data_IF_716152556752
#
_entry.id   IF_716152556752
#
_cell.length_a   1.000
_cell.length_b   1.000
_cell.length_c   1.000
_cell.angle_alpha   90.00
_cell.angle_beta   90.00
_cell.angle_gamma   90.00
#
_symmetry.space_group_name_H-M   'P 1'
#
loop_
_entity.id
_entity.type
_entity.pdbx_description
1 polymer ?
#
# COMPACT_ATOMS: atom_id res chain seq x y z
N UNK A 1 1.52 -3.98 -7.72
CA UNK A 1 1.90 -3.63 -8.92
C UNK A 1 1.24 -4.24 -9.94
N UNK A 2 1.61 -3.92 -10.84
CA UNK A 2 0.81 -4.69 -12.28
C UNK A 2 0.60 -6.49 -12.22
N UNK A 3 -0.06 -6.84 -12.81
CA UNK A 3 0.01 -8.65 -12.27
C UNK A 3 0.74 -8.60 -13.98
N UNK A 4 1.09 -8.16 -14.54
CA UNK A 4 2.06 -8.60 -15.59
C UNK A 4 3.26 -8.08 -16.01
N UNK A 5 3.76 -7.29 -14.74
CA UNK A 5 4.74 -6.47 -14.65
C UNK A 5 5.79 -7.53 -14.18
N UNK A 6 7.16 -8.21 -15.67
CA UNK A 6 7.64 -8.91 -14.79
C UNK A 6 9.11 -8.78 -14.22
N UNK A 7 8.75 -7.74 -14.29
CA UNK A 7 9.96 -7.21 -13.00
C UNK A 7 9.53 -7.46 -11.76
N UNK A 8 8.46 -7.74 -11.44
CA UNK A 8 7.63 -8.28 -10.14
C UNK A 8 7.04 -9.85 -9.78
N UNK A 9 7.00 -10.10 -11.08
CA UNK A 9 6.41 -11.75 -11.14
C UNK A 9 6.66 -12.47 -9.67
N UNK A 10 8.29 -12.48 -9.38
CA UNK A 10 8.90 -12.77 -8.62
C UNK A 10 8.56 -12.39 -6.98
N UNK A 11 8.00 -11.40 -6.76
CA UNK A 11 7.80 -11.35 -5.54
C UNK A 11 6.14 -11.14 -5.51
N UNK A 12 5.34 -11.92 -6.49
CA UNK A 12 3.40 -11.73 -5.87
C UNK A 12 3.48 -12.93 -4.64
N UNK A 13 2.46 -12.16 -3.55
CA UNK A 13 2.26 -13.16 -2.69
C UNK A 13 3.73 -13.38 -1.44
N UNK A 14 4.40 -12.42 -1.55
CA UNK A 14 5.15 -11.56 -0.57
C UNK A 14 5.00 -10.66 -0.09
N UNK A 15 5.48 -10.18 1.39
CA UNK A 15 5.92 -8.89 2.00
C UNK A 15 6.90 -8.60 1.45
N UNK A 16 7.01 -7.09 2.12
CA UNK A 16 7.96 -5.92 2.37
C UNK A 16 7.99 -5.98 3.60
N UNK A 17 9.26 -5.77 4.62
CA UNK A 17 9.30 -4.99 5.62
C UNK A 17 8.88 -3.34 5.68
N UNK A 18 7.94 -2.92 6.33
CA UNK A 18 7.96 -1.49 6.60
C UNK A 18 8.91 -0.74 7.35
N UNK A 19 9.29 -0.06 6.77
CA UNK A 19 10.71 0.55 6.68
C UNK A 19 10.57 1.05 8.54
N UNK A 20 9.90 1.52 9.40
CA UNK A 20 10.24 1.62 10.44
C UNK A 20 9.20 1.05 11.37
N UNK A 21 8.20 0.77 11.14
CA UNK A 21 7.82 -0.77 12.14
C UNK A 21 8.38 -2.48 11.75
N UNK A 22 8.01 -3.12 12.76
CA UNK A 22 8.00 -4.51 12.64
C UNK A 22 6.76 -5.11 11.97
N UNK A 23 5.82 -4.42 11.23
CA UNK A 23 5.10 -4.64 10.48
C UNK A 23 5.28 -5.25 8.46
N UNK A 24 4.80 -6.03 8.36
CA UNK A 24 4.86 -7.15 7.19
C UNK A 24 3.52 -6.32 6.21
N UNK A 25 4.10 -6.02 5.11
CA UNK A 25 3.21 -5.62 4.03
C UNK A 25 2.71 -6.41 2.88
N UNK A 26 1.66 -6.63 2.50
CA UNK A 26 1.28 -7.67 1.36
C UNK A 26 2.02 -6.79 0.07
N UNK A 27 2.66 -7.33 -0.89
CA UNK A 27 3.04 -7.03 -2.19
C UNK A 27 1.57 -8.05 -3.19
N UNK A 28 0.66 -7.30 -3.05
CA UNK A 28 -0.34 -7.16 -4.21
C UNK A 28 -0.46 -7.01 -5.74
N UNK A 29 -1.35 -7.77 -6.36
CA UNK A 29 -1.33 -7.01 -7.44
C UNK A 29 -2.57 -6.66 -8.31
N UNK A 30 -2.91 -5.28 -8.79
CA UNK A 30 -3.85 -4.85 -9.15
C UNK A 30 -3.58 -4.21 -10.33
N UNK A 31 -4.72 -4.14 -11.59
CA UNK A 31 -4.74 -3.62 -12.75
C UNK A 31 -4.72 -2.03 -13.00
N UNK A 32 -5.20 -1.88 -11.75
CA UNK A 32 -4.83 0.27 -12.13
C UNK A 32 -3.14 0.48 -11.46
N UNK A 33 -2.18 -0.38 -11.34
CA UNK A 33 -0.64 0.09 -11.42
C UNK A 33 -0.52 -0.06 -12.81
N UNK A 34 0.50 1.35 -13.26
CA UNK A 34 0.55 1.37 -14.03
C UNK A 34 2.46 1.10 -14.23
N UNK A 35 2.82 0.15 -15.16
CA UNK A 35 4.22 -0.20 -14.81
C UNK A 35 5.14 0.79 -15.49
N UNK A 36 4.97 1.80 -16.27
CA UNK A 36 5.69 2.85 -16.35
C UNK A 36 5.60 3.85 -16.20
N UNK A 37 5.21 4.38 -14.80
CA UNK A 37 4.84 5.31 -13.67
C UNK A 37 6.08 4.68 -12.92
N UNK A 38 6.70 5.51 -12.73
CA UNK A 38 8.03 5.86 -11.21
C UNK A 38 8.77 4.27 -11.21
N UNK A 39 8.86 3.67 -10.32
CA UNK A 39 9.18 2.40 -10.36
C UNK A 39 8.59 0.92 -11.20
N UNK A 40 7.02 1.42 -11.09
CA UNK A 40 5.67 0.31 -11.49
C UNK A 40 5.28 -0.33 -10.38
N UNK A 41 6.11 -0.08 -9.22
CA UNK A 41 5.11 -0.50 -7.83
C UNK A 41 4.60 0.82 -6.78
N UNK A 42 3.26 0.73 -6.37
CA UNK A 42 2.66 1.82 -6.05
C UNK A 42 2.44 1.36 -4.32
N UNK A 43 2.46 2.10 -3.59
CA UNK A 43 2.39 2.25 -2.25
C UNK A 43 1.11 2.63 -1.94
N UNK A 44 0.18 1.41 -1.37
CA UNK A 44 -1.17 1.86 -0.70
C UNK A 44 -1.58 1.95 0.42
N UNK A 45 -2.44 3.43 0.77
CA UNK A 45 -2.52 3.95 1.33
C UNK A 45 -4.12 3.96 1.95
N UNK A 46 -5.33 3.08 1.95
CA UNK A 46 -6.75 3.40 2.02
C UNK A 46 -7.25 4.36 2.47
N UNK A 47 -6.62 4.89 3.43
CA UNK A 47 -7.54 5.52 4.37
C UNK A 47 -7.01 6.94 3.98
N UNK A 48 -5.99 7.27 3.35
CA UNK A 48 -5.84 8.41 3.45
C UNK A 48 -5.48 9.12 1.15
N UNK A 49 -5.89 8.25 0.71
CA UNK A 49 -5.89 8.39 -1.07
C UNK A 49 -7.46 7.69 -1.62
N UNK A 50 -7.97 8.53 -2.59
CA UNK A 50 -9.26 8.04 -3.09
C UNK A 50 -8.65 6.49 -4.12
N UNK A 51 -7.75 6.42 -4.76
CA UNK A 51 -7.63 5.38 -5.67
C UNK A 51 -7.35 4.71 -5.40
N UNK A 52 -6.41 4.15 -3.79
CA UNK A 52 -6.00 3.34 -2.72
C UNK A 52 -7.35 3.52 -1.76
N UNK A 53 -8.25 3.79 -1.86
CA UNK A 53 -9.47 3.41 -1.49
C UNK A 53 -10.58 2.29 -1.65
N UNK A 54 -10.49 2.19 -3.23
CA UNK A 54 -10.92 1.53 -4.15
C UNK A 54 -10.07 0.14 -4.02
N UNK A 55 -8.83 0.54 -4.22
CA UNK A 55 -7.70 -0.62 -4.34
C UNK A 55 -7.95 -1.53 -2.98
N UNK A 56 -8.04 -0.75 -1.87
CA UNK A 56 -8.35 -1.20 -0.74
C UNK A 56 -9.99 -2.10 -0.49
N UNK A 57 -10.59 -1.72 -0.73
CA UNK A 57 -11.85 -2.21 -0.82
C UNK A 57 -11.53 -3.37 -2.02
N UNK A 58 -11.40 -3.04 -3.00
CA UNK A 58 -11.87 -4.43 -4.25
C UNK A 58 -10.19 -5.57 -3.52
N UNK A 59 -9.30 -4.94 -2.86
CA UNK A 59 -8.36 -6.09 -2.12
C UNK A 59 -8.71 -6.49 -0.79
N UNK A 60 -9.62 -5.98 -0.23
CA UNK A 60 -9.89 -6.50 1.32
C UNK A 60 -8.88 -6.03 2.19
N UNK A 61 -8.16 -4.70 2.01
CA UNK A 61 -7.11 -4.28 3.06
C UNK A 61 -7.50 -3.67 4.00
N UNK A 62 -6.36 -3.40 4.90
CA UNK A 62 -7.25 -2.80 6.64
C UNK A 62 -6.94 -1.24 6.00
N UNK A 63 -8.34 -0.51 6.99
CA UNK A 63 -7.89 0.73 6.55
C UNK A 63 -7.48 1.67 7.74
N UNK A 64 -5.93 1.91 7.77
CA UNK A 64 -5.43 2.54 9.10
C UNK A 64 -5.21 4.07 9.05
N UNK A 65 -6.27 4.77 9.85
CA UNK A 65 -6.18 6.40 9.63
C UNK A 65 -4.73 6.56 10.06
N UNK A 66 -3.74 7.11 9.75
CA UNK A 66 -2.34 7.51 10.29
C UNK A 66 -2.26 9.43 10.80
N UNK A 67 -3.37 9.57 9.96
CA UNK A 67 -3.41 11.15 10.33
C UNK A 67 -4.67 11.43 10.54
N UNK A 68 -5.08 12.04 11.99
CA UNK A 68 -6.60 12.41 12.70
C UNK A 68 -7.49 13.74 11.81
N UNK A 69 -8.71 13.94 12.29
CA UNK A 69 -9.11 14.38 11.89
C UNK A 69 -8.76 16.27 11.89
N UNK A 70 -8.22 16.19 13.32
CA UNK A 70 -7.31 17.77 13.60
C UNK A 70 -6.11 17.61 12.88
N UNK A 71 -6.01 16.84 11.42
CA UNK A 71 -4.56 16.81 11.07
C UNK A 71 -3.18 16.56 12.03
N UNK A 72 -3.37 15.58 12.66
CA UNK A 72 -2.06 15.29 14.05
C UNK A 72 -2.08 13.87 13.69
N UNK A 73 -0.49 12.72 13.74
CA UNK A 73 -0.46 11.97 13.81
C UNK A 73 -1.35 11.18 14.92
N UNK A 74 -1.64 10.30 14.49
CA UNK A 74 -2.67 9.22 15.55
C UNK A 74 -1.49 8.67 16.23
N UNK A 75 -1.99 7.32 17.17
CA UNK A 75 -1.43 6.39 18.04
C UNK A 75 -0.84 5.26 16.29
N UNK A 76 -1.70 5.07 15.80
CA UNK A 76 -1.64 4.16 14.44
C UNK A 76 -0.43 4.21 13.78
N UNK A 77 0.43 5.86 13.34
CA UNK A 77 1.33 6.07 12.87
C UNK A 77 2.62 5.30 13.23
N UNK A 78 2.82 5.02 14.62
CA UNK A 78 4.04 4.01 15.11
C UNK A 78 4.52 5.30 16.02
N UNK A 79 5.68 4.83 16.67
CA UNK A 79 5.88 5.65 18.11
C UNK A 79 7.35 6.79 17.53
N UNK A 80 7.04 7.22 16.43
CA UNK A 80 8.14 8.20 16.34
C UNK A 80 7.77 9.47 15.37
#
# INVERSE_FOLDING_TARGET
VHPDDERYKHLHGKYVQHPFLPRRLPILTDTMVDPAFGSGAVKVTPAHDPNDFECGRRLSLPFITCISDDGLMSSECGPY
#
